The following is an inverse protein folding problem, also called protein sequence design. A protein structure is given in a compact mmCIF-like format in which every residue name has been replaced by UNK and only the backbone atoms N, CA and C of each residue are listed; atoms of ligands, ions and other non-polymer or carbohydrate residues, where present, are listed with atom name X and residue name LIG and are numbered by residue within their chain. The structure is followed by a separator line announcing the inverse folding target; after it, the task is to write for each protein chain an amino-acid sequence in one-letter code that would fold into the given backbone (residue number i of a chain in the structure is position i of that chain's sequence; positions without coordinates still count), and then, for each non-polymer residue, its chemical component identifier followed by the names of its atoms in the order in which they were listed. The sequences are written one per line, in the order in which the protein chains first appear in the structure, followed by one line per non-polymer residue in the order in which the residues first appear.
data_IF_406423348618
#
_entry.id   IF_406423348618
#
_cell.length_a   1.000
_cell.length_b   1.000
_cell.length_c   1.000
_cell.angle_alpha   90.00
_cell.angle_beta   90.00
_cell.angle_gamma   90.00
#
_symmetry.space_group_name_H-M   'P 1'
#
loop_
_entity.id
_entity.type
_entity.pdbx_description
1 polymer ?
#
# COMPACT_ATOMS: atom_id res chain seq x y z
N UNK A 1 -16.59 -10.67 11.42
CA UNK A 1 -15.94 -10.63 9.83
C UNK A 1 -14.39 -11.05 9.60
N UNK A 2 -13.87 -12.01 9.53
CA UNK A 2 -12.49 -12.29 9.27
C UNK A 2 -12.09 -12.38 7.45
N UNK A 3 -10.53 -12.34 7.84
CA UNK A 3 -10.23 -12.37 6.28
C UNK A 3 -10.66 -13.64 5.84
N UNK A 4 -10.27 -14.29 6.19
CA UNK A 4 -11.06 -16.21 5.43
C UNK A 4 -12.44 -16.07 5.23
N UNK A 5 -13.33 -15.83 5.81
CA UNK A 5 -14.85 -15.69 5.32
C UNK A 5 -14.43 -14.61 3.94
N UNK A 6 -13.81 -13.43 3.72
CA UNK A 6 -13.59 -12.58 3.28
C UNK A 6 -13.19 -12.85 1.53
N UNK A 7 -11.83 -14.05 1.86
CA UNK A 7 -11.36 -14.72 0.99
C UNK A 7 -12.44 -15.90 0.07
N UNK A 8 -13.76 -16.43 0.95
CA UNK A 8 -14.43 -16.95 0.51
C UNK A 8 -15.16 -16.23 -0.30
N UNK A 9 -15.94 -15.31 0.23
CA UNK A 9 -16.72 -14.74 -0.69
C UNK A 9 -16.54 -13.99 -1.54
N UNK A 10 -15.25 -13.65 -1.69
CA UNK A 10 -14.52 -12.79 -3.23
C UNK A 10 -13.65 -13.86 -3.88
N UNK A 11 -13.59 -15.35 -3.25
CA UNK A 11 -12.84 -16.27 -4.42
C UNK A 11 -10.80 -15.46 -4.46
N UNK A 12 -10.90 -15.21 -3.17
CA UNK A 12 -9.27 -14.54 -3.03
C UNK A 12 -8.31 -16.12 -2.96
N UNK A 13 -7.02 -16.21 -2.88
CA UNK A 13 -6.46 -17.31 -3.30
C UNK A 13 -5.61 -17.09 -1.91
N UNK A 14 -5.23 -17.84 -0.87
CA UNK A 14 -4.61 -17.73 0.15
C UNK A 14 -2.84 -17.61 -0.39
N UNK A 15 -2.36 -17.04 0.11
CA UNK A 15 -1.00 -16.56 -0.22
C UNK A 15 -0.17 -16.22 1.24
N UNK A 16 0.65 -17.15 1.63
CA UNK A 16 1.52 -16.82 3.30
C UNK A 16 0.39 -16.95 3.76
N UNK A 17 0.72 -15.72 4.57
CA UNK A 17 -0.52 -15.22 6.01
C UNK A 17 -1.46 -14.30 5.28
N UNK A 18 -2.10 -14.04 4.33
CA UNK A 18 -2.22 -13.42 3.57
C UNK A 18 -3.09 -13.84 2.32
N UNK A 19 -4.46 -13.27 2.17
CA UNK A 19 -5.26 -13.55 1.07
C UNK A 19 -4.81 -12.76 -0.19
N UNK A 20 -5.05 -13.37 -1.58
CA UNK A 20 -4.98 -12.13 -2.26
C UNK A 20 -6.05 -12.76 -3.42
N UNK A 21 -6.36 -11.64 -4.51
CA UNK A 21 -7.05 -11.77 -5.42
C UNK A 21 -8.07 -10.18 -6.33
N UNK A 22 -8.97 -10.60 -6.89
CA UNK A 22 -9.44 -9.32 -7.37
C UNK A 22 -10.33 -8.62 -6.13
N UNK A 23 -9.95 -7.23 -7.12
CA UNK A 23 -10.46 -6.27 -5.93
C UNK A 23 -11.78 -5.74 -6.32
N UNK A 24 -12.99 -5.73 -5.35
CA UNK A 24 -13.82 -5.92 -6.12
C UNK A 24 -14.40 -4.13 -6.54
N UNK A 25 -13.71 -3.13 -5.98
CA UNK A 25 -13.62 -1.95 -6.42
C UNK A 25 -13.36 -1.62 -8.06
N UNK A 26 -12.16 -1.98 -8.30
CA UNK A 26 -11.43 -1.59 -9.81
C UNK A 26 -10.78 -3.05 -10.56
N UNK A 27 -11.62 -4.36 -10.35
CA UNK A 27 -11.69 -5.83 -11.02
C UNK A 27 -10.29 -6.09 -11.31
N UNK A 28 -9.21 -5.60 -10.55
CA UNK A 28 -7.42 -6.14 -10.90
C UNK A 28 -7.45 -6.72 -9.85
N UNK A 29 -6.42 -7.89 -10.07
CA UNK A 29 -5.85 -8.38 -9.14
C UNK A 29 -4.91 -8.44 -8.28
N UNK A 30 -5.57 -7.13 -7.41
CA UNK A 30 -4.60 -6.38 -6.77
C UNK A 30 -5.25 -6.28 -5.44
N UNK A 31 -6.07 -6.76 -4.84
CA UNK A 31 -6.42 -6.89 -2.92
C UNK A 31 -5.75 -7.51 -2.73
N UNK A 32 -5.35 -7.33 -1.10
CA UNK A 32 -5.25 -8.39 -0.27
C UNK A 32 -5.86 -8.10 0.95
N UNK A 33 -5.96 -9.33 1.75
CA UNK A 33 -7.14 -9.51 3.10
C UNK A 33 -6.07 -9.83 4.13
N UNK A 34 -5.87 -9.31 4.94
CA UNK A 34 -4.92 -10.80 6.21
C UNK A 34 -5.59 -10.24 7.73
N UNK A 35 -5.32 -11.32 8.47
CA UNK A 35 -5.49 -11.02 10.15
C UNK A 35 -4.63 -10.66 10.98
N UNK A 36 -4.08 -9.67 11.44
CA UNK A 36 -3.39 -9.19 11.92
C UNK A 36 -3.54 -8.60 13.62
N UNK A 37 -3.23 -8.93 14.63
CA UNK A 37 -3.21 -9.01 15.98
C UNK A 37 -4.78 -8.93 16.41
N UNK A 38 -5.61 -9.75 16.03
CA UNK A 38 -6.97 -9.85 16.00
C UNK A 38 -7.99 -8.75 15.30
N UNK A 39 -7.12 -8.14 14.32
CA UNK A 39 -8.08 -7.16 13.43
C UNK A 39 -7.84 -7.99 11.84
N UNK A 40 -8.72 -7.46 11.36
CA UNK A 40 -8.73 -7.81 9.09
C UNK A 40 -8.74 -6.83 8.82
N UNK A 41 -7.43 -6.79 8.36
CA UNK A 41 -7.30 -6.01 7.13
C UNK A 41 -7.11 -6.11 5.90
N UNK A 42 -7.10 -5.04 4.91
CA UNK A 42 -7.76 -5.07 3.52
C UNK A 42 -6.90 -3.84 3.25
N UNK A 43 -6.23 -3.96 1.57
CA UNK A 43 -6.00 -3.17 0.85
C UNK A 43 -5.95 -3.51 -0.70
N UNK A 44 -6.06 -2.30 -1.32
CA UNK A 44 -5.67 -2.45 -3.19
C UNK A 44 -4.44 -1.55 -3.02
N UNK A 45 -3.27 -2.61 -4.07
CA UNK A 45 -2.01 -1.85 -4.21
C UNK A 45 -2.31 -0.76 -5.41
N UNK A 46 -3.92 -0.61 -6.08
CA UNK A 46 -3.99 0.26 -6.95
C UNK A 46 -4.43 1.70 -6.53
N UNK A 47 -4.88 1.67 -5.37
CA UNK A 47 -5.26 3.15 -4.57
C UNK A 47 -6.74 3.55 -4.62
N UNK A 48 -7.22 2.11 -5.10
CA UNK A 48 -8.89 2.22 -4.59
C UNK A 48 -9.17 3.18 -3.11
N UNK A 49 -10.23 3.95 -3.37
CA UNK A 49 -10.21 4.65 -2.13
C UNK A 49 -10.96 3.72 -0.68
N UNK A 50 -10.51 4.01 0.32
CA UNK A 50 -10.24 2.80 1.21
C UNK A 50 -12.02 2.59 1.97
N UNK A 51 -12.85 3.73 1.70
CA UNK A 51 -14.11 3.58 2.16
C UNK A 51 -14.73 2.59 1.08
N UNK A 52 -14.89 3.19 -0.07
CA UNK A 52 -15.36 2.40 -0.88
C UNK A 52 -14.81 0.87 -1.10
N UNK A 53 -13.65 0.71 -0.34
CA UNK A 53 -13.43 -1.18 -0.70
C UNK A 53 -14.22 -1.67 0.69
N UNK A 54 -14.15 -1.12 1.59
CA UNK A 54 -14.67 -1.15 2.85
C UNK A 54 -16.53 -1.60 2.95
N UNK A 55 -16.82 -0.71 2.41
CA UNK A 55 -18.08 -0.72 1.90
C UNK A 55 -18.42 -1.94 0.81
N UNK A 56 -17.77 -2.17 -0.39
CA UNK A 56 -17.77 -3.28 -1.02
C UNK A 56 -17.59 -4.39 -0.55
N UNK A 57 -16.53 -4.61 0.66
CA UNK A 57 -16.13 -5.73 1.11
C UNK A 57 -17.18 -6.26 2.15
N UNK A 58 -17.75 -5.27 3.04
CA UNK A 58 -18.64 -5.44 3.97
C UNK A 58 -20.07 -5.55 3.39
N UNK A 59 -20.39 -4.33 2.81
CA UNK A 59 -22.25 -4.66 2.27
C UNK A 59 -22.09 -5.78 1.22
N UNK A 60 -20.97 -6.45 0.05
CA UNK A 60 -21.09 -7.15 -0.45
C UNK A 60 -21.34 -6.41 -2.01
N UNK A 61 -21.11 -5.09 -2.44
CA UNK A 61 -21.54 -4.86 -3.42
C UNK A 61 -20.05 -4.70 -4.38
N UNK A 62 -20.16 -5.17 -5.66
CA UNK A 62 -19.09 -5.13 -6.69
C UNK A 62 -19.50 -3.88 -7.15
N UNK A 63 -18.41 -2.66 -6.61
CA UNK A 63 -18.88 -1.53 -7.13
C UNK A 63 -17.58 -1.77 -8.13
N UNK A 64 -17.61 -1.66 -9.32
CA UNK A 64 -16.96 -1.17 -10.69
C UNK A 64 -16.79 -0.05 -11.00
N UNK A 65 -15.92 1.27 -9.65
CA UNK A 65 -16.01 2.21 -9.99
C UNK A 65 -15.01 2.35 -11.33
N UNK A 66 -14.96 3.08 -12.48
CA UNK A 66 -14.02 3.71 -13.52
C UNK A 66 -12.93 4.54 -12.57
N UNK A 67 -11.80 3.86 -12.32
CA UNK A 67 -10.74 3.90 -11.95
C UNK A 67 -10.41 5.46 -12.00
N UNK A 68 -10.36 6.75 -11.05
CA UNK A 68 -9.73 7.76 -11.78
C UNK A 68 -8.29 7.77 -12.64
N UNK A 69 -8.69 8.71 -13.59
CA UNK A 69 -7.12 8.80 -14.05
C UNK A 69 -5.40 8.76 -13.06
N UNK A 70 -5.27 8.34 -12.69
CA UNK A 70 -3.57 8.65 -12.30
C UNK A 70 -3.41 10.22 -12.07
N UNK A 71 -3.84 11.58 -11.70
CA UNK A 71 -3.58 12.85 -11.74
C UNK A 71 -2.11 12.28 -11.81
N UNK A 72 -1.21 12.74 -12.79
CA UNK A 72 -0.06 13.04 -12.38
C UNK A 72 1.04 13.54 -11.03
N UNK A 73 1.63 12.79 -10.36
CA UNK A 73 2.25 13.64 -9.17
C UNK A 73 2.53 15.04 -9.62
N UNK A 74 2.41 16.22 -9.28
CA UNK A 74 2.81 17.23 -10.06
C UNK A 74 4.17 17.33 -9.69
N UNK A 75 5.13 16.69 -8.69
CA UNK A 75 6.19 16.91 -7.44
C UNK A 75 7.21 15.90 -7.89
N UNK A 76 6.97 14.87 -9.22
CA UNK A 76 8.19 13.82 -9.08
C UNK A 76 8.77 14.15 -10.30
N UNK A 77 8.80 15.31 -11.08
CA UNK A 77 9.94 16.09 -11.55
C UNK A 77 10.99 16.65 -10.58
N UNK A 78 10.05 17.62 -9.66
CA UNK A 78 10.90 18.17 -8.60
C UNK A 78 11.72 17.64 -7.50
N UNK A 79 10.89 16.44 -7.17
CA UNK A 79 11.86 15.47 -6.45
C UNK A 79 13.18 14.77 -7.04
N UNK A 80 13.44 14.85 -8.39
CA UNK A 80 14.40 14.25 -9.16
C UNK A 80 15.17 15.29 -9.20
N UNK A 81 14.80 16.29 -9.55
CA UNK A 81 15.74 17.48 -9.86
C UNK A 81 16.27 17.50 -8.12
N UNK A 82 15.79 17.77 -7.16
CA UNK A 82 16.27 17.84 -5.33
C UNK A 82 16.94 16.75 -5.06
N UNK A 83 17.02 15.63 -5.89
CA UNK A 83 17.66 14.63 -5.31
C UNK A 83 19.06 14.59 -6.21
N UNK A 84 18.97 14.54 -7.69
CA UNK A 84 19.57 15.22 -8.03
C UNK A 84 21.35 16.57 -7.91
N UNK A 85 20.87 17.40 -7.33
CA UNK A 85 21.07 18.30 -6.66
C UNK A 85 22.06 17.50 -5.35
N UNK A 86 21.38 17.25 -4.24
CA UNK A 86 21.75 16.65 -3.34
C UNK A 86 23.34 15.49 -3.28
N UNK A 87 23.13 14.64 -4.59
CA UNK A 87 23.91 14.09 -5.53
C UNK A 87 25.17 14.68 -6.11
N UNK A 88 24.85 15.52 -6.61
CA UNK A 88 25.85 16.88 -7.08
C UNK A 88 26.50 17.54 -6.12
N UNK A 89 25.89 17.63 -5.01
CA UNK A 89 26.77 18.72 -4.00
C UNK A 89 27.89 18.23 -3.00
N UNK A 90 27.65 16.89 -3.26
CA UNK A 90 28.93 16.08 -2.51
C UNK A 90 28.47 16.50 -1.27
N UNK A 91 27.70 15.95 -0.21
CA UNK A 91 27.41 15.66 0.92
C UNK A 91 28.43 15.10 1.36
N UNK A 92 29.32 15.70 2.67
CA UNK A 92 30.25 15.48 3.54
C UNK A 92 29.32 14.83 4.54
N UNK A 93 30.26 13.53 4.44
CA UNK A 93 29.61 12.23 5.15
C UNK A 93 30.34 12.78 6.74
N UNK A 94 29.37 13.60 7.72
CA UNK A 94 30.87 13.66 8.66
C UNK A 94 31.02 12.38 9.49
N UNK A 95 32.12 12.01 9.80
CA UNK A 95 32.90 10.90 10.67
C UNK A 95 32.01 10.98 11.73
N UNK A 96 31.19 9.59 12.19
CA UNK A 96 30.91 9.87 13.92
C UNK A 96 31.91 10.02 14.76
N UNK A 97 31.77 10.77 15.42
CA UNK A 97 32.79 11.29 16.82
C UNK A 97 33.02 9.51 17.61
N UNK A 98 34.21 8.93 17.28
CA UNK A 98 34.78 7.88 17.90
C UNK A 98 33.86 8.25 19.57
N UNK A 99 33.45 7.63 20.22
CA UNK A 99 32.89 7.56 21.54
C UNK A 99 34.37 6.70 22.36
N UNK A 100 35.10 7.56 23.44
CA UNK A 100 35.91 6.83 24.36
C UNK A 100 37.15 7.84 24.86
N UNK A 101 37.14 7.28 26.29
CA UNK A 101 38.26 7.68 27.38
C UNK A 101 37.52 9.12 28.31
N UNK A 102 36.46 8.52 29.04
CA UNK A 102 37.35 8.74 30.86
C UNK A 102 36.89 8.25 31.71
N UNK A 103 37.94 7.16 32.27
CA UNK A 103 38.30 6.51 33.68
C UNK A 103 39.74 6.42 33.86
#
# INVERSE_FOLDING_TARGET
MNAAELATRFALKRNGREFRGACPCCGKPSLTVEDKAGKTFWRCFYGCDQGDLTRALLGGEVMHSPMPASSPNPDEAERRRKAMDLWGKGVELTPAKPSGAHG
#
